data_IF_830872859335
#
_entry.id   IF_830872859335
#
_cell.length_a   1.000
_cell.length_b   1.000
_cell.length_c   1.000
_cell.angle_alpha   90.00
_cell.angle_beta   90.00
_cell.angle_gamma   90.00
#
_symmetry.space_group_name_H-M   'P 1'
#
loop_
_entity.id
_entity.type
_entity.pdbx_description
1 polymer ?
#
# COMPACT_ATOMS: atom_id res chain seq x y z
N UNK A 1 17.49 2.21 14.29
CA UNK A 1 16.06 1.67 14.19
C UNK A 1 15.64 1.59 12.85
N UNK A 2 15.60 0.71 12.02
CA UNK A 2 15.06 0.63 10.88
C UNK A 2 13.61 1.26 11.14
N UNK A 3 13.25 1.87 10.30
CA UNK A 3 11.36 2.40 9.48
C UNK A 3 11.11 0.83 9.33
N UNK A 4 9.82 0.88 9.98
CA UNK A 4 9.12 -0.18 9.39
C UNK A 4 8.56 0.28 7.80
N UNK A 5 8.56 -0.62 6.96
CA UNK A 5 7.60 -0.20 5.48
C UNK A 5 6.29 -1.14 5.43
N UNK A 6 5.37 -0.48 4.88
CA UNK A 6 4.23 -1.12 4.33
C UNK A 6 4.30 -0.66 2.61
N UNK A 7 3.42 -1.88 2.22
CA UNK A 7 3.33 -2.04 1.21
C UNK A 7 1.66 -2.10 0.64
N UNK A 8 0.89 -0.91 -0.05
CA UNK A 8 -0.33 -1.61 -0.03
C UNK A 8 -0.08 -1.72 -1.71
N UNK A 9 -1.15 -2.42 -2.15
CA UNK A 9 -0.99 -3.03 -3.10
C UNK A 9 -2.75 -2.88 -3.62
N UNK A 10 -3.75 -1.73 -4.68
CA UNK A 10 -4.87 -2.56 -4.50
C UNK A 10 -5.16 -2.32 -5.87
N UNK A 11 -6.03 -2.58 -6.16
CA UNK A 11 -7.11 -2.56 -7.42
C UNK A 11 -8.16 -1.66 -7.46
N UNK A 12 -8.63 -0.84 -8.35
CA UNK A 12 -10.36 0.09 -8.18
C UNK A 12 -10.48 0.30 -9.67
N UNK A 13 -11.81 -0.20 -10.05
CA UNK A 13 -12.13 0.60 -11.30
C UNK A 13 -12.85 1.64 -11.30
N UNK A 14 -13.36 1.98 -10.09
CA UNK A 14 -14.05 3.14 -9.94
C UNK A 14 -13.70 4.53 -9.03
N UNK A 15 -12.77 3.78 -8.38
CA UNK A 15 -11.71 4.78 -7.10
C UNK A 15 -11.53 4.46 -6.15
N UNK A 16 -12.97 3.65 -5.86
CA UNK A 16 -13.79 3.33 -4.28
C UNK A 16 -12.58 3.01 -3.23
N UNK A 17 -12.08 1.54 -4.12
CA UNK A 17 -10.71 1.66 -3.30
C UNK A 17 -9.64 1.57 -3.19
N UNK A 18 -9.21 2.53 -3.83
CA UNK A 18 -8.40 3.74 -4.20
C UNK A 18 -8.54 4.31 -2.49
N UNK A 19 -9.22 5.15 -2.73
CA UNK A 19 -9.98 6.14 -1.42
C UNK A 19 -9.46 5.14 -0.15
N UNK A 20 -9.88 3.68 -0.13
CA UNK A 20 -10.30 2.62 1.11
C UNK A 20 -8.42 2.84 1.54
N UNK A 21 -7.89 2.52 0.29
CA UNK A 21 -6.43 2.14 0.23
C UNK A 21 -5.22 3.34 0.70
N UNK A 22 -5.77 4.94 0.29
CA UNK A 22 -5.24 5.96 0.22
C UNK A 22 -5.93 6.13 2.26
N UNK A 23 -6.69 5.95 2.82
CA UNK A 23 -7.12 6.61 3.91
C UNK A 23 -6.74 4.92 4.91
N UNK A 24 -5.85 3.94 4.73
CA UNK A 24 -4.97 2.68 5.39
C UNK A 24 -3.80 3.50 5.41
N UNK A 25 -3.29 3.64 4.06
CA UNK A 25 -1.93 4.67 3.99
C UNK A 25 -1.91 5.61 5.51
N UNK A 26 -2.49 6.55 5.27
CA UNK A 26 -2.14 7.76 6.17
C UNK A 26 -2.62 7.57 7.60
N UNK A 27 -3.42 6.11 7.93
CA UNK A 27 -3.39 5.34 9.01
C UNK A 27 -2.29 5.17 9.42
N UNK A 28 -0.75 4.29 9.01
CA UNK A 28 -0.03 4.01 9.00
C UNK A 28 0.81 4.91 9.10
N UNK A 29 1.15 6.26 8.30
CA UNK A 29 2.06 7.26 8.47
C UNK A 29 1.98 7.87 9.52
N UNK A 30 0.68 7.79 10.96
CA UNK A 30 0.26 8.20 11.56
C UNK A 30 1.03 7.91 12.50
N UNK A 31 1.61 6.02 12.63
CA UNK A 31 2.17 5.46 13.40
C UNK A 31 3.76 5.37 13.10
N UNK A 32 3.84 6.06 12.60
CA UNK A 32 5.53 6.15 12.00
C UNK A 32 6.32 5.36 10.54
N UNK A 33 5.06 4.37 9.91
CA UNK A 33 5.59 3.76 9.13
C UNK A 33 5.19 4.24 7.67
N UNK A 34 6.41 3.83 7.12
CA UNK A 34 6.65 4.42 5.92
C UNK A 34 5.93 3.32 4.53
N UNK A 35 4.84 4.62 4.01
CA UNK A 35 4.03 3.46 3.41
C UNK A 35 4.19 3.64 1.83
N UNK A 36 4.17 2.95 0.83
CA UNK A 36 4.19 2.84 -0.37
C UNK A 36 3.29 2.49 -0.93
N UNK A 37 2.25 3.04 -1.77
CA UNK A 37 0.67 2.78 -2.42
C UNK A 37 0.60 2.84 -3.71
N UNK A 38 0.34 1.23 -4.42
CA UNK A 38 0.96 0.76 -5.42
C UNK A 38 -0.86 0.45 -6.49
N UNK A 39 -0.93 0.38 -7.53
CA UNK A 39 -2.06 -0.33 -8.32
C UNK A 39 -1.44 -1.43 -8.78
N UNK A 40 -2.26 -2.62 -8.65
CA UNK A 40 -1.77 -3.63 -8.86
C UNK A 40 -1.19 -3.76 -10.29
N UNK A 41 -1.82 -3.03 -11.26
CA UNK A 41 -1.39 -3.30 -12.68
C UNK A 41 -0.16 -2.54 -13.55
N UNK A 42 0.52 -1.86 -11.93
CA UNK A 42 2.01 -1.03 -11.90
C UNK A 42 2.89 -2.01 -11.33
N UNK A 43 1.99 -3.24 -10.74
CA UNK A 43 3.41 -3.67 -10.32
C UNK A 43 4.16 -5.33 -10.79
N UNK A 44 5.66 -4.86 -10.72
CA UNK A 44 6.04 -5.95 -11.14
C UNK A 44 6.39 -7.23 -10.48
N UNK A 45 6.48 -8.54 -11.09
CA UNK A 45 6.44 -9.79 -10.04
C UNK A 45 7.10 -9.86 -8.86
N UNK A 46 8.26 -9.22 -9.00
CA UNK A 46 9.68 -8.90 -8.45
C UNK A 46 9.23 -7.95 -7.01
N UNK A 47 8.20 -6.97 -7.32
CA UNK A 47 7.63 -6.35 -6.40
C UNK A 47 6.57 -7.33 -4.98
N UNK A 48 6.15 -8.51 -5.33
CA UNK A 48 5.10 -9.36 -3.96
C UNK A 48 5.95 -9.99 -3.26
N UNK A 49 7.52 -9.96 -2.95
CA UNK A 49 7.91 -10.44 -2.02
C UNK A 49 8.04 -9.57 -0.76
N UNK A 50 7.12 -8.50 -0.58
CA UNK A 50 7.30 -7.52 0.37
C UNK A 50 5.21 -7.41 0.89
N UNK A 51 5.15 -8.27 1.85
CA UNK A 51 4.42 -8.19 2.88
C UNK A 51 3.09 -7.94 2.56
N UNK A 52 1.86 -8.70 3.03
CA UNK A 52 0.32 -8.43 3.47
C UNK A 52 -0.53 -7.58 2.33
N UNK A 53 -0.99 -7.95 1.99
CA UNK A 53 -1.83 -7.73 0.77
C UNK A 53 -3.46 -8.15 2.03
N UNK A 54 -4.16 -6.60 2.04
CA UNK A 54 -5.28 -6.09 2.50
C UNK A 54 -6.35 -5.58 1.59
#
# INVERSE_FOLDING_TARGET
>A
MGNKRLLIIYYSGTGNTRRMAEEIGKGAERLGIDVNLMRVEDCSLNIINITELI
#
